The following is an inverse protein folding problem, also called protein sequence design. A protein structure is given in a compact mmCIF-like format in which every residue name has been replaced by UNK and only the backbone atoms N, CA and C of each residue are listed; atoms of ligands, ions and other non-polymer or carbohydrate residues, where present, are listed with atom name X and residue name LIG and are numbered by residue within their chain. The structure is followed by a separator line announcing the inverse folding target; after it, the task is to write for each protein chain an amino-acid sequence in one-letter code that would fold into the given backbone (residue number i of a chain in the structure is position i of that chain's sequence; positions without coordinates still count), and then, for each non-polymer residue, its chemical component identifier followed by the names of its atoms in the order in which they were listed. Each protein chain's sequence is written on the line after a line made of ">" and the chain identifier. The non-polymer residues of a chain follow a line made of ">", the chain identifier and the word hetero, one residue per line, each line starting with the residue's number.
data_IF_443647314226
#
_entry.id   IF_443647314226
#
_cell.length_a   1.000
_cell.length_b   1.000
_cell.length_c   1.000
_cell.angle_alpha   90.00
_cell.angle_beta   90.00
_cell.angle_gamma   90.00
#
_symmetry.space_group_name_H-M   'P 1'
#
loop_
_entity.id
_entity.type
_entity.pdbx_description
1 polymer ?
#
# COMPACT_ATOMS: atom_id res chain seq x y z
N UNK A 1 -45.50 47.08 -1.96
CA UNK A 1 -44.96 47.98 -2.19
C UNK A 1 -43.86 47.97 -2.98
N UNK A 2 -44.24 47.34 -4.30
CA UNK A 2 -43.40 47.55 -5.73
C UNK A 2 -42.50 48.20 -6.12
N UNK A 3 -41.05 47.59 -6.08
CA UNK A 3 -39.93 48.59 -6.60
C UNK A 3 -39.65 48.33 -7.74
N UNK A 4 -39.79 48.05 -9.10
CA UNK A 4 -39.00 47.56 -10.21
C UNK A 4 -37.95 48.53 -10.54
N UNK A 5 -36.46 47.23 -11.18
CA UNK A 5 -35.79 48.14 -11.69
C UNK A 5 -34.89 47.16 -12.79
N UNK A 6 -35.81 47.85 -14.07
CA UNK A 6 -35.01 48.41 -15.07
C UNK A 6 -33.49 47.94 -15.86
N UNK A 7 -34.02 46.86 -16.44
CA UNK A 7 -32.84 46.60 -17.70
C UNK A 7 -31.99 47.17 -18.41
N UNK A 8 -30.58 47.42 -19.02
CA UNK A 8 -29.93 48.40 -20.33
C UNK A 8 -29.21 47.26 -20.33
N UNK A 9 -29.57 47.84 -21.80
CA UNK A 9 -28.72 46.37 -22.56
C UNK A 9 -27.44 47.19 -23.16
N UNK A 10 -26.33 46.07 -23.50
CA UNK A 10 -25.05 46.31 -23.80
C UNK A 10 -25.40 46.57 -25.44
N UNK A 11 -24.97 47.09 -26.31
CA UNK A 11 -24.81 46.60 -27.87
C UNK A 11 -23.90 46.36 -28.00
N UNK A 12 -23.63 45.11 -28.61
CA UNK A 12 -22.55 44.68 -29.22
C UNK A 12 -21.83 44.96 -30.75
N UNK A 13 -21.33 46.02 -31.41
CA UNK A 13 -21.01 45.71 -32.29
C UNK A 13 -20.37 44.76 -32.98
N UNK A 14 -20.58 44.33 -34.35
CA UNK A 14 -19.78 43.42 -35.25
C UNK A 14 -19.23 43.96 -35.82
N UNK A 15 -17.93 43.43 -35.42
CA UNK A 15 -16.48 43.68 -36.57
C UNK A 15 -16.56 42.35 -37.48
N UNK A 16 -16.85 42.53 -38.73
CA UNK A 16 -15.96 41.39 -40.05
C UNK A 16 -14.95 41.36 -39.85
N UNK A 17 -13.64 40.27 -39.94
CA UNK A 17 -12.60 40.30 -40.33
C UNK A 17 -12.55 39.43 -41.12
N UNK A 18 -12.22 39.39 -41.94
CA UNK A 18 -12.13 38.42 -43.84
C UNK A 18 -10.56 38.36 -43.22
N UNK A 19 -10.62 36.77 -42.73
CA UNK A 19 -9.30 36.34 -43.63
C UNK A 19 -9.36 35.03 -44.12
N UNK A 20 -8.19 35.79 -45.66
CA UNK A 20 -7.95 34.88 -46.59
C UNK A 20 -7.22 33.63 -46.15
N UNK A 21 -7.46 32.53 -46.37
CA UNK A 21 -7.24 31.30 -46.37
C UNK A 21 -6.22 31.40 -47.57
N UNK A 22 -4.55 31.19 -46.88
CA UNK A 22 -3.76 30.70 -48.16
C UNK A 22 -3.01 29.20 -47.40
N UNK A 23 -3.58 28.28 -48.48
CA UNK A 23 -3.56 27.24 -48.75
C UNK A 23 -1.55 26.83 -48.89
N UNK A 24 -1.10 26.41 -47.99
CA UNK A 24 0.18 25.70 -48.15
C UNK A 24 0.05 24.50 -47.77
N UNK A 25 0.01 23.45 -49.05
CA UNK A 25 -0.08 21.92 -49.53
C UNK A 25 1.28 21.77 -49.66
N UNK A 26 1.56 21.16 -47.80
CA UNK A 26 3.35 20.50 -47.62
C UNK A 26 2.91 18.63 -47.66
N UNK A 27 3.66 18.10 -48.25
CA UNK A 27 3.43 16.84 -48.80
C UNK A 27 3.54 15.70 -47.36
N UNK A 28 2.73 15.13 -46.70
CA UNK A 28 2.61 13.92 -46.14
C UNK A 28 3.59 12.93 -46.38
N UNK A 29 4.89 12.72 -45.45
CA UNK A 29 5.68 12.14 -45.27
C UNK A 29 5.00 10.47 -44.45
N UNK A 30 4.62 9.66 -44.92
CA UNK A 30 4.62 8.55 -44.28
C UNK A 30 5.79 7.93 -43.54
N UNK A 31 5.95 8.28 -42.12
CA UNK A 31 6.76 7.73 -41.18
C UNK A 31 6.62 6.17 -41.31
N UNK A 32 6.63 5.14 -41.80
CA UNK A 32 6.80 4.01 -40.85
C UNK A 32 7.39 3.30 -40.49
N UNK A 33 6.98 3.92 -39.15
CA UNK A 33 7.17 3.06 -37.83
C UNK A 33 7.31 1.78 -37.66
N UNK A 34 8.00 0.51 -38.24
CA UNK A 34 7.91 -0.75 -37.57
C UNK A 34 8.21 -0.51 -36.72
N UNK A 35 7.50 -1.28 -35.51
CA UNK A 35 7.86 -1.60 -34.13
C UNK A 35 8.98 -2.71 -34.34
N UNK A 36 10.16 -2.23 -33.61
CA UNK A 36 11.60 -3.20 -33.68
C UNK A 36 10.94 -4.37 -32.62
N UNK A 37 11.71 -5.49 -32.95
CA UNK A 37 11.76 -6.47 -32.19
C UNK A 37 11.77 -6.07 -30.84
N UNK A 38 11.64 -6.17 -30.09
CA UNK A 38 12.85 -6.23 -28.77
C UNK A 38 13.10 -7.72 -28.72
N UNK A 39 14.85 -7.89 -28.86
CA UNK A 39 15.10 -8.43 -28.81
C UNK A 39 15.25 -9.54 -27.03
N UNK A 40 14.49 -10.61 -27.10
CA UNK A 40 14.52 -11.21 -25.91
C UNK A 40 15.39 -12.09 -25.81
N UNK A 41 16.94 -11.35 -25.49
CA UNK A 41 17.87 -11.99 -24.90
C UNK A 41 18.65 -10.57 -23.75
N UNK A 42 18.15 -10.28 -22.94
CA UNK A 42 18.56 -9.75 -21.68
C UNK A 42 18.33 -10.70 -20.54
N UNK A 43 18.17 -11.77 -20.63
CA UNK A 43 18.43 -12.13 -18.94
C UNK A 43 19.87 -11.62 -18.21
N UNK A 44 19.27 -10.36 -17.87
CA UNK A 44 20.25 -10.32 -16.88
C UNK A 44 20.69 -10.98 -15.91
N UNK A 45 22.19 -11.72 -16.19
CA UNK A 45 22.76 -12.31 -15.23
C UNK A 45 23.03 -11.81 -13.33
N UNK A 46 21.93 -12.11 -13.28
CA UNK A 46 21.88 -11.32 -11.68
C UNK A 46 23.49 -11.24 -10.90
N UNK A 47 24.04 -10.77 -10.23
CA UNK A 47 25.22 -10.79 -9.84
C UNK A 47 25.43 -11.69 -8.65
N UNK A 48 26.47 -12.55 -8.60
CA UNK A 48 26.83 -13.92 -7.76
C UNK A 48 26.62 -13.33 -6.39
N UNK A 49 26.20 -13.20 -5.56
CA UNK A 49 25.39 -12.54 -4.17
C UNK A 49 24.66 -12.24 -3.96
N UNK A 50 23.76 -11.71 -4.89
CA UNK A 50 22.11 -11.07 -4.62
C UNK A 50 21.55 -11.94 -4.04
N UNK A 51 21.10 -11.30 -2.44
CA UNK A 51 19.51 -12.53 -2.11
C UNK A 51 18.87 -13.03 -3.22
N UNK A 52 18.66 -14.47 -3.33
CA UNK A 52 17.77 -15.17 -4.14
C UNK A 52 15.84 -14.66 -3.01
N UNK A 53 14.87 -15.79 -3.96
CA UNK A 53 13.79 -15.91 -3.20
C UNK A 53 13.95 -15.93 -1.98
N UNK A 54 14.57 -17.05 -1.58
CA UNK A 54 14.45 -17.77 -0.08
C UNK A 54 14.88 -16.75 0.96
N UNK A 55 15.97 -16.39 0.68
CA UNK A 55 17.14 -14.99 1.49
C UNK A 55 15.56 -13.94 1.76
N UNK A 56 15.03 -13.43 0.66
CA UNK A 56 13.89 -12.34 0.68
C UNK A 56 13.10 -12.77 1.66
N UNK A 57 12.27 -14.04 1.64
CA UNK A 57 11.23 -14.52 2.17
C UNK A 57 11.61 -14.50 3.37
N UNK A 58 12.68 -15.42 3.58
CA UNK A 58 13.28 -15.25 5.58
C UNK A 58 13.43 -13.99 6.37
N UNK A 59 13.82 -12.63 5.16
CA UNK A 59 13.60 -11.41 5.31
C UNK A 59 12.49 -11.16 5.51
N UNK A 60 11.92 -11.20 4.74
CA UNK A 60 9.89 -10.60 4.76
C UNK A 60 9.75 -11.32 6.16
N UNK A 61 9.95 -12.34 6.56
CA UNK A 61 9.12 -13.31 7.49
C UNK A 61 9.57 -13.17 8.99
N UNK A 62 10.85 -12.43 9.16
CA UNK A 62 11.23 -11.96 10.43
C UNK A 62 11.37 -10.62 10.42
N UNK A 63 10.77 -9.48 9.22
CA UNK A 63 10.77 -8.44 9.29
C UNK A 63 9.19 -8.20 9.53
N UNK A 64 8.17 -9.37 9.26
CA UNK A 64 6.87 -9.06 9.97
C UNK A 64 6.36 -9.31 11.13
N UNK A 65 7.28 -10.59 11.78
CA UNK A 65 7.11 -10.58 12.94
C UNK A 65 7.86 -9.95 14.21
N UNK A 66 8.95 -9.36 13.25
CA UNK A 66 8.98 -8.41 14.50
C UNK A 66 8.07 -6.79 14.49
N UNK A 67 7.47 -6.65 13.25
CA UNK A 67 6.04 -5.41 13.10
C UNK A 67 4.96 -6.04 13.93
N UNK A 68 4.79 -7.22 13.64
CA UNK A 68 3.63 -7.78 14.82
C UNK A 68 4.20 -7.34 16.54
N UNK A 69 5.82 -7.71 16.79
CA UNK A 69 6.09 -7.48 18.09
C UNK A 69 5.51 -5.63 18.60
N UNK A 70 6.25 -5.34 18.05
CA UNK A 70 6.01 -3.30 17.75
C UNK A 70 4.75 -3.26 17.75
N UNK A 71 3.98 -3.69 17.17
CA UNK A 71 2.45 -2.87 17.07
C UNK A 71 1.62 -3.42 18.13
N UNK A 72 1.98 -4.56 18.82
CA UNK A 72 1.54 -5.12 20.28
C UNK A 72 1.67 -4.26 21.21
N UNK A 73 3.23 -3.67 21.28
CA UNK A 73 3.57 -2.72 22.29
C UNK A 73 3.25 -1.24 22.08
N UNK A 74 2.80 -0.89 20.76
CA UNK A 74 2.41 0.50 20.61
C UNK A 74 0.76 0.63 21.15
N UNK A 75 0.50 -0.21 20.82
CA UNK A 75 -1.05 -0.08 21.06
C UNK A 75 -1.18 -0.22 22.45
N UNK A 76 -0.65 -0.74 23.42
CA UNK A 76 -0.71 -0.82 24.72
C UNK A 76 -0.36 0.62 24.54
N UNK A 77 0.53 1.19 24.70
CA UNK A 77 0.98 2.29 24.74
C UNK A 77 -0.08 3.97 24.61
N UNK A 78 -0.61 3.61 23.10
CA UNK A 78 -1.83 4.48 22.76
C UNK A 78 -2.82 4.59 23.34
N UNK A 79 -3.59 2.86 24.31
CA UNK A 79 -4.80 3.21 24.88
C UNK A 79 -3.82 3.55 26.33
N UNK A 80 -2.98 3.52 27.03
CA UNK A 80 -2.47 4.29 28.10
C UNK A 80 -2.41 5.84 27.87
N UNK A 81 -2.16 6.89 26.84
CA UNK A 81 -2.40 7.62 26.73
C UNK A 81 -3.53 8.16 25.70
N UNK A 82 -4.61 7.37 26.10
CA UNK A 82 -6.02 7.76 25.88
C UNK A 82 -6.40 7.61 24.25
N UNK A 83 -5.55 7.22 23.37
CA UNK A 83 -5.65 7.41 22.12
C UNK A 83 -6.19 5.95 21.57
N UNK A 84 -7.31 5.43 22.27
CA UNK A 84 -7.95 4.36 22.15
C UNK A 84 -8.15 3.85 20.81
N UNK A 85 -8.60 4.80 19.78
CA UNK A 85 -8.84 4.17 18.57
C UNK A 85 -7.44 4.06 17.46
N UNK A 86 -6.19 4.27 17.74
CA UNK A 86 -4.50 4.49 17.37
C UNK A 86 -4.35 3.13 18.04
N UNK A 87 -4.98 2.72 19.35
CA UNK A 87 -4.40 0.98 19.75
C UNK A 87 -5.02 0.16 18.88
N UNK A 88 -6.33 0.72 18.73
CA UNK A 88 -7.04 -0.88 17.78
C UNK A 88 -6.78 -0.39 16.78
N UNK A 89 -5.60 0.76 15.63
CA UNK A 89 -5.46 0.30 14.34
C UNK A 89 -4.09 -0.26 14.75
N UNK A 90 -3.17 -0.27 15.72
CA UNK A 90 -2.17 -1.10 15.58
C UNK A 90 -2.08 -2.77 16.26
N UNK A 91 -3.81 -2.54 16.93
CA UNK A 91 -3.60 -3.75 17.13
C UNK A 91 -4.26 -4.68 15.46
N UNK A 92 -4.87 -3.95 14.87
CA UNK A 92 -5.39 -4.58 13.39
C UNK A 92 -3.92 -4.61 12.60
N UNK A 93 -3.48 -3.87 12.43
CA UNK A 93 -1.67 -4.11 11.65
C UNK A 93 -1.04 -5.37 12.35
N UNK A 94 -0.87 -5.31 13.47
CA UNK A 94 -0.21 -6.37 14.78
C UNK A 94 -1.02 -7.87 13.76
N UNK A 95 -2.58 -7.18 13.54
CA UNK A 95 -2.72 -9.19 13.40
C UNK A 95 -2.35 -9.33 11.24
N UNK A 96 -2.42 -8.26 11.45
CA UNK A 96 -2.21 -8.57 9.52
C UNK A 96 -0.77 -8.85 9.90
N UNK A 97 0.26 -7.97 10.30
CA UNK A 97 1.23 -8.76 10.23
C UNK A 97 1.98 -9.96 10.55
N UNK A 98 1.10 -10.75 11.38
CA UNK A 98 0.74 -11.93 11.79
C UNK A 98 0.48 -13.12 10.67
N UNK A 99 -0.58 -12.62 9.67
CA UNK A 99 -1.04 -13.19 8.50
C UNK A 99 -0.10 -13.05 7.51
N UNK A 100 0.77 -11.65 6.96
CA UNK A 100 2.11 -12.04 6.49
C UNK A 100 3.11 -12.88 6.62
N UNK A 101 3.22 -13.05 7.96
CA UNK A 101 4.82 -13.62 8.28
C UNK A 101 4.34 -14.93 7.98
N UNK A 102 2.84 -15.48 8.29
CA UNK A 102 2.27 -17.39 8.38
C UNK A 102 2.26 -17.30 7.19
N UNK A 103 1.73 -16.64 6.27
CA UNK A 103 1.67 -16.88 4.28
C UNK A 103 3.56 -16.34 4.41
N UNK A 104 3.97 -15.84 4.27
CA UNK A 104 5.69 -16.52 4.36
C UNK A 104 6.51 -17.38 4.30
N UNK A 105 5.89 -17.55 5.88
CA UNK A 105 6.29 -19.08 6.11
C UNK A 105 5.98 -20.23 5.77
N UNK A 106 4.72 -20.37 5.19
CA UNK A 106 4.39 -21.60 4.26
C UNK A 106 5.11 -21.55 3.00
N UNK A 107 5.77 -20.67 2.43
CA UNK A 107 6.25 -20.24 0.68
C UNK A 107 7.61 -20.76 1.32
N UNK A 108 8.20 -20.23 2.94
CA UNK A 108 9.67 -20.58 2.99
C UNK A 108 9.50 -22.23 3.01
N UNK A 109 8.45 -22.97 3.81
CA UNK A 109 8.22 -24.34 3.98
C UNK A 109 8.61 -24.88 2.92
N UNK A 110 7.65 -24.83 1.78
CA UNK A 110 7.42 -25.07 0.61
C UNK A 110 8.95 -24.89 -0.37
N UNK A 111 9.35 -24.40 -0.01
CA UNK A 111 10.82 -24.21 -0.48
C UNK A 111 11.94 -24.45 0.41
N UNK A 112 11.81 -25.78 0.95
CA UNK A 112 12.62 -26.39 1.58
C UNK A 112 13.55 -25.66 2.75
N UNK A 113 12.78 -24.51 3.32
CA UNK A 113 13.51 -23.08 4.42
C UNK A 113 12.93 -23.66 5.53
N UNK A 114 13.00 -23.28 6.68
CA UNK A 114 12.69 -23.26 8.06
C UNK A 114 12.59 -22.02 8.48
N UNK A 115 11.27 -21.68 8.70
CA UNK A 115 10.89 -20.07 9.32
C UNK A 115 11.61 -19.99 10.58
N UNK A 116 12.34 -18.76 10.56
CA UNK A 116 12.92 -18.47 12.30
C UNK A 116 13.22 -17.13 11.96
N UNK A 117 12.62 -16.75 13.09
CA UNK A 117 12.60 -14.85 13.04
C UNK A 117 13.32 -14.46 14.83
N UNK A 118 14.30 -13.47 14.50
CA UNK A 118 14.52 -12.90 15.70
C UNK A 118 14.54 -11.58 16.18
N UNK A 119 13.64 -12.33 17.43
CA UNK A 119 12.34 -10.72 17.61
C UNK A 119 13.01 -9.74 18.79
N UNK A 120 13.35 -8.91 18.38
CA UNK A 120 13.52 -7.38 19.36
C UNK A 120 13.24 -7.16 20.03
N UNK A 121 13.82 -6.73 20.73
CA UNK A 121 13.13 -5.48 21.88
C UNK A 121 12.47 -4.56 21.60
N UNK A 122 11.36 -4.36 21.75
CA UNK A 122 10.85 -3.29 21.47
C UNK A 122 11.18 -1.75 22.30
N UNK A 123 11.10 -0.97 21.63
CA UNK A 123 11.46 0.21 21.69
C UNK A 123 10.16 1.23 21.93
N UNK A 124 9.11 1.95 23.18
CA UNK A 124 7.95 2.16 22.88
C UNK A 124 8.01 3.65 23.49
N UNK A 125 7.79 4.42 22.07
CA UNK A 125 8.11 5.95 22.89
C UNK A 125 6.18 6.46 22.72
N UNK A 126 6.08 7.94 22.58
CA UNK A 126 5.05 8.33 22.81
C UNK A 126 4.09 7.86 21.81
N UNK A 127 2.73 8.09 22.06
CA UNK A 127 1.63 7.58 20.59
C UNK A 127 2.22 8.05 19.32
N UNK A 128 2.58 9.46 19.54
CA UNK A 128 2.89 10.19 17.65
C UNK A 128 4.11 9.76 17.09
N UNK A 129 5.32 9.34 18.07
CA UNK A 129 6.66 8.81 17.75
C UNK A 129 6.27 7.38 17.30
N UNK A 130 5.43 6.55 17.97
CA UNK A 130 5.36 5.07 17.41
C UNK A 130 4.53 4.96 16.27
N UNK A 131 3.74 6.11 15.88
CA UNK A 131 2.93 5.93 14.72
C UNK A 131 4.01 6.72 13.63
N UNK A 132 4.96 7.63 13.47
CA UNK A 132 5.68 7.92 13.18
C UNK A 132 6.88 6.75 12.01
N UNK A 133 7.15 5.91 13.73
CA UNK A 133 8.28 4.94 13.24
C UNK A 133 7.56 3.73 12.38
N UNK A 134 5.85 3.84 12.77
CA UNK A 134 4.86 2.65 11.85
C UNK A 134 5.45 3.37 10.31
N UNK A 135 4.69 4.49 10.50
CA UNK A 135 4.52 4.58 8.85
C UNK A 135 5.48 4.88 8.09
N UNK A 136 7.00 5.14 8.43
CA UNK A 136 8.07 5.00 8.10
C UNK A 136 8.65 3.80 7.65
N UNK A 137 8.25 2.49 8.83
CA UNK A 137 8.35 1.41 8.08
C UNK A 137 7.47 0.90 7.31
N UNK A 138 6.30 0.97 7.09
CA UNK A 138 5.48 0.59 6.05
C UNK A 138 5.49 1.43 4.47
N UNK A 139 6.11 2.39 4.53
CA UNK A 139 6.56 3.38 3.29
C UNK A 139 8.01 2.36 2.71
N UNK A 140 8.94 2.14 3.41
CA UNK A 140 10.11 1.09 2.92
C UNK A 140 9.73 0.27 2.72
N UNK A 141 8.58 -0.48 3.18
CA UNK A 141 8.27 -2.36 2.60
C UNK A 141 7.30 -1.89 1.38
N UNK A 142 6.08 -1.34 1.23
CA UNK A 142 5.58 -0.70 0.03
C UNK A 142 6.55 -0.24 -1.12
N UNK A 143 7.39 0.64 -0.77
CA UNK A 143 7.71 1.05 -2.04
C UNK A 143 9.25 0.64 -2.74
N UNK A 144 9.94 -0.13 -1.46
CA UNK A 144 11.45 -0.30 -1.65
C UNK A 144 11.41 -2.04 -1.41
N UNK A 145 10.98 -2.62 -0.55
CA UNK A 145 11.53 -3.64 0.06
C UNK A 145 10.37 -4.94 -0.91
N UNK A 146 8.98 -4.53 -0.70
CA UNK A 146 8.17 -5.49 -1.52
C UNK A 146 8.74 -5.48 -3.06
N UNK A 147 8.60 -4.46 -3.77
CA UNK A 147 8.92 -4.46 -4.88
C UNK A 147 10.49 -5.11 -5.62
N UNK A 148 11.38 -5.05 -4.69
CA UNK A 148 12.59 -5.60 -5.11
C UNK A 148 12.68 -7.28 -4.95
N UNK A 149 11.68 -7.45 -3.98
CA UNK A 149 11.77 -8.72 -3.40
C UNK A 149 10.62 -9.00 -4.55
N UNK A 150 9.43 -8.55 -5.30
CA UNK A 150 8.49 -9.20 -6.14
C UNK A 150 9.44 -9.62 -7.43
N UNK A 151 10.15 -8.29 -7.52
CA UNK A 151 11.08 -8.32 -8.73
C UNK A 151 11.98 -9.32 -9.29
N UNK A 152 12.49 -10.01 -7.96
CA UNK A 152 13.43 -11.40 -7.79
C UNK A 152 12.87 -12.38 -8.03
N UNK A 153 11.35 -12.89 -7.27
CA UNK A 153 10.57 -13.81 -7.21
C UNK A 153 10.21 -14.49 -8.52
N UNK A 154 9.81 -12.99 -9.46
CA UNK A 154 9.48 -13.18 -10.90
C UNK A 154 10.41 -13.54 -11.94
N UNK A 155 11.69 -13.22 -11.35
CA UNK A 155 13.02 -13.59 -12.10
C UNK A 155 13.20 -15.13 -11.80
N UNK A 156 13.46 -15.64 -10.40
CA UNK A 156 13.57 -16.92 -9.99
C UNK A 156 12.02 -17.81 -10.28
N UNK A 157 11.32 -17.44 -11.09
CA UNK A 157 10.39 -18.40 -11.46
C UNK A 157 9.45 -19.02 -10.08
N UNK A 158 9.03 -18.36 -9.32
CA UNK A 158 8.53 -18.30 -7.60
C UNK A 158 7.18 -18.05 -7.31
N UNK A 159 6.23 -18.47 -8.01
CA UNK A 159 4.68 -17.44 -8.30
C UNK A 159 3.96 -17.35 -6.99
N UNK A 160 4.16 -18.73 -5.70
CA UNK A 160 4.03 -18.32 -4.44
C UNK A 160 4.51 -17.58 -4.12
N UNK A 161 5.57 -17.15 -3.81
CA UNK A 161 6.43 -15.86 -3.34
C UNK A 161 5.73 -14.59 -3.99
N UNK A 162 5.93 -14.74 -5.46
CA UNK A 162 4.96 -13.46 -5.69
C UNK A 162 3.79 -12.83 -5.51
N UNK A 163 3.19 -14.09 -4.85
CA UNK A 163 1.80 -13.95 -4.30
C UNK A 163 1.71 -13.38 -3.03
N UNK A 164 2.86 -14.19 -2.17
CA UNK A 164 2.50 -13.25 -0.78
C UNK A 164 2.90 -12.28 -0.79
N UNK A 165 3.66 -11.95 -1.27
CA UNK A 165 4.79 -10.53 -1.43
C UNK A 165 3.88 -9.73 -1.90
N UNK A 166 3.17 -9.36 -3.26
CA UNK A 166 1.96 -8.71 -3.44
C UNK A 166 1.23 -8.54 -2.44
N UNK A 167 0.68 -9.92 -1.71
CA UNK A 167 -0.72 -9.37 -0.66
C UNK A 167 0.27 -8.68 0.46
N UNK A 168 1.19 -8.87 0.67
CA UNK A 168 1.78 -7.99 2.11
C UNK A 168 1.76 -6.55 1.56
N UNK A 169 2.51 -6.07 0.51
CA UNK A 169 2.74 -5.07 -0.11
C UNK A 169 1.42 -4.02 -0.17
N UNK A 170 0.14 -4.73 -0.91
CA UNK A 170 -1.27 -4.03 -0.60
C UNK A 170 -1.39 -3.47 0.90
N UNK A 171 -1.38 -5.04 1.55
CA UNK A 171 -1.69 -4.06 2.79
C UNK A 171 -0.93 -3.12 3.60
N UNK A 172 0.19 -3.23 3.50
CA UNK A 172 1.05 -2.07 3.68
C UNK A 172 0.88 -0.90 3.18
N UNK A 173 0.31 -0.32 1.99
CA UNK A 173 -0.47 0.69 1.29
C UNK A 173 -0.89 0.75 1.93
N UNK A 174 -1.98 0.09 2.46
CA UNK A 174 -3.37 0.59 3.00
C UNK A 174 -2.87 0.89 4.83
N UNK A 175 -1.71 0.18 5.67
CA UNK A 175 -1.66 0.51 6.91
C UNK A 175 -0.61 1.72 6.43
N UNK A 176 -0.44 2.02 5.93
CA UNK A 176 0.40 3.72 5.58
C UNK A 176 -0.42 4.75 5.58
N UNK A 177 -1.72 4.41 4.63
CA UNK A 177 -2.52 5.57 4.65
C UNK A 177 -3.27 5.61 6.18
N UNK A 178 -3.43 4.66 7.11
CA UNK A 178 -4.02 5.00 8.14
C UNK A 178 -3.55 4.93 8.92
N UNK A 179 -1.69 5.23 9.19
CA UNK A 179 -1.36 5.22 9.71
C UNK A 179 -1.40 7.18 9.82
N UNK A 180 -1.24 7.50 8.60
CA UNK A 180 -0.57 8.69 8.22
C UNK A 180 -2.13 9.82 8.62
N UNK A 181 -3.41 8.97 8.00
CA UNK A 181 -4.46 9.72 8.76
C UNK A 181 -4.56 9.73 10.38
N UNK A 182 -4.20 8.62 10.69
CA UNK A 182 -3.87 8.60 12.46
C UNK A 182 -3.02 9.74 12.74
N UNK A 183 -2.16 10.03 12.44
CA UNK A 183 -0.89 11.46 12.42
C UNK A 183 -1.41 12.81 12.25
N UNK A 184 -1.79 12.84 10.98
CA UNK A 184 -2.55 14.14 10.87
C UNK A 184 -3.77 14.83 11.56
N UNK A 185 -4.20 13.53 11.94
CA UNK A 185 -5.84 13.44 12.59
C UNK A 185 -5.22 13.53 14.11
N UNK A 186 -4.23 13.43 14.95
CA UNK A 186 -4.23 12.57 16.30
C UNK A 186 -4.91 13.09 17.27
N UNK A 187 -5.49 14.42 17.42
CA UNK A 187 -6.47 15.09 18.71
C UNK A 187 -7.59 14.31 18.09
N UNK A 188 -8.31 13.79 16.86
CA UNK A 188 -9.59 13.34 16.80
C UNK A 188 -9.54 11.61 17.00
N UNK A 189 -8.64 11.29 17.40
CA UNK A 189 -8.10 9.71 17.76
C UNK A 189 -7.75 9.41 19.40
N UNK A 190 -8.81 10.36 19.93
CA UNK A 190 -8.25 10.37 21.61
C UNK A 190 -9.97 9.51 21.55
N UNK A 191 -10.41 8.84 22.70
CA UNK A 191 -11.19 8.58 23.21
C UNK A 191 -11.35 6.53 22.77
N UNK A 192 -12.34 6.39 23.33
CA UNK A 192 -12.37 4.65 23.53
C UNK A 192 -12.03 4.06 21.69
N UNK A 193 -12.17 2.51 21.55
CA UNK A 193 -11.73 1.80 21.09
C UNK A 193 -12.82 2.35 19.48
N UNK A 194 -12.04 1.52 18.14
CA UNK A 194 -12.33 2.20 17.01
C UNK A 194 -12.01 0.79 16.94
N UNK A 195 -13.56 0.10 15.60
CA UNK A 195 -13.47 -1.07 14.75
C UNK A 195 -12.46 -1.15 14.09
N UNK A 196 -11.32 -2.01 13.59
CA UNK A 196 -11.34 -2.47 12.13
C UNK A 196 -11.24 -3.50 11.47
N UNK A 197 -11.35 -4.37 10.73
CA UNK A 197 -11.20 -5.40 10.10
C UNK A 197 -9.92 -5.37 9.17
N UNK A 198 -9.56 -7.42 9.45
CA UNK A 198 -8.74 -7.63 8.62
C UNK A 198 -8.52 -9.26 8.52
N UNK A 199 -8.23 -8.92 6.82
CA UNK A 199 -8.16 -9.74 5.89
C UNK A 199 -7.44 -11.33 6.44
N UNK A 200 -8.28 -12.37 6.90
CA UNK A 200 -7.79 -13.44 7.48
C UNK A 200 -6.78 -14.26 6.13
N UNK A 201 -6.82 -13.95 4.82
CA UNK A 201 -6.35 -14.34 4.26
C UNK A 201 -4.95 -13.58 3.69
N UNK A 202 -4.95 -12.50 3.49
CA UNK A 202 -3.98 -11.18 3.24
C UNK A 202 -3.24 -10.78 3.79
N UNK A 203 -3.98 -10.02 4.95
CA UNK A 203 -3.49 -8.91 5.96
C UNK A 203 -4.33 -7.78 5.53
N UNK A 204 -5.06 -7.73 4.92
CA UNK A 204 -5.43 -6.22 4.26
C UNK A 204 -6.26 -5.77 5.18
N UNK A 205 -6.15 -4.61 5.55
CA UNK A 205 -6.94 -3.84 6.75
C UNK A 205 -7.84 -2.91 6.42
N UNK A 206 -9.19 -2.92 6.90
CA UNK A 206 -9.88 -1.56 6.60
C UNK A 206 -10.77 -1.07 7.49
N UNK A 207 -11.68 -0.02 7.20
CA UNK A 207 -12.57 0.62 8.47
C UNK A 207 -13.74 -0.03 8.26
N UNK A 208 -14.07 -0.24 6.75
CA UNK A 208 -15.62 -0.93 6.63
C UNK A 208 -15.43 -1.74 5.70
N UNK A 209 -16.75 -2.93 5.50
CA UNK A 209 -17.23 -3.76 5.01
C UNK A 209 -17.77 -3.50 3.87
N UNK A 210 -18.02 -2.57 2.78
CA UNK A 210 -18.46 -1.83 2.29
C UNK A 210 -18.28 -2.43 1.15
N UNK A 211 -18.36 -3.63 0.23
CA UNK A 211 -17.58 -4.48 -0.05
C UNK A 211 -17.40 -5.94 -0.78
N UNK A 212 -17.85 -6.71 -0.99
CA UNK A 212 -18.79 -8.01 -1.33
C UNK A 212 -16.86 -9.14 -1.27
N UNK A 213 -16.13 -8.60 -2.08
CA UNK A 213 -14.72 -9.26 -2.16
C UNK A 213 -13.42 -8.22 -1.27
N UNK A 214 -12.17 -8.73 -1.01
CA UNK A 214 -11.44 -8.38 -0.66
C UNK A 214 -11.11 -7.84 -1.79
N UNK A 215 -10.29 -6.16 -1.30
CA UNK A 215 -9.81 -5.73 -2.49
C UNK A 215 -8.09 -6.07 -2.81
N UNK A 216 -7.25 -6.87 -2.26
CA UNK A 216 -6.19 -7.33 -2.31
C UNK A 216 -6.39 -9.05 -2.80
N UNK A 217 -6.78 -9.79 -1.89
CA UNK A 217 -6.73 -11.58 -2.69
C UNK A 217 -8.21 -11.81 -3.32
N UNK A 218 -9.28 -11.08 -2.97
CA UNK A 218 -10.83 -10.79 -3.61
C UNK A 218 -11.60 -12.53 -2.76
N UNK A 219 -10.60 -12.65 -1.73
CA UNK A 219 -11.97 -13.43 -0.13
C UNK A 219 -12.72 -13.12 0.01
N UNK A 220 -14.14 -13.61 0.20
CA UNK A 220 -15.19 -12.89 0.48
C UNK A 220 -15.28 -12.46 1.78
N UNK A 221 -15.44 -11.34 2.09
CA UNK A 221 -15.55 -10.21 3.17
C UNK A 221 -15.73 -10.92 4.51
N UNK A 222 -16.61 -12.12 4.28
CA UNK A 222 -16.79 -12.97 5.49
C UNK A 222 -15.55 -14.10 6.22
N UNK A 223 -14.56 -13.87 5.59
CA UNK A 223 -12.75 -13.88 5.72
C UNK A 223 -12.15 -12.53 6.33
N UNK A 224 -13.41 -11.38 6.89
CA UNK A 224 -12.49 -10.75 7.51
C UNK A 224 -13.04 -10.57 9.12
N UNK A 225 -11.99 -10.72 9.84
CA UNK A 225 -11.95 -10.32 11.53
C UNK A 225 -12.11 -9.08 12.17
N UNK A 226 -12.91 -9.22 12.57
CA UNK A 226 -13.04 -7.49 13.71
C UNK A 226 -12.07 -7.80 14.78
N UNK A 227 -11.16 -6.19 14.33
CA UNK A 227 -10.37 -5.84 15.67
C UNK A 227 -10.21 -5.02 16.22
N UNK A 228 -10.26 -4.49 17.56
CA UNK A 228 -10.32 -3.22 18.56
C UNK A 228 -9.66 -3.14 19.65
#
# INVERSE_FOLDING_TARGET
>A
MLTTISSRGCKTTCALFVITTWCCSAPAQEAKNKPAALDAKQAEKTPKGAPGTLDNLMTAFEGESNAHARYVEFAKKADAEGYGPVGSLFRAAARAEQVHAANHGEVIKKMGGTPKADIKKVETKSTKENLDAALAGENYERLEMYPGFIAKAKTDDKPDAVKTFNYAQMAETEHAKLFKQALDELAQWKGGKKDFYVCTVCGYTTMSLNFEKCLSCFAPKEKYEKVN
#
